data_IF_708117689082
#
_entry.id   IF_708117689082
#
_cell.length_a   1.000
_cell.length_b   1.000
_cell.length_c   1.000
_cell.angle_alpha   90.00
_cell.angle_beta   90.00
_cell.angle_gamma   90.00
#
_symmetry.space_group_name_H-M   'P 1'
#
loop_
_entity.id
_entity.type
_entity.pdbx_description
1 polymer ?
#
# COMPACT_ATOMS: atom_id res chain seq x y z
N UNK A 1 -0.36 9.26 -17.51
CA UNK A 1 0.84 9.94 -17.13
C UNK A 1 2.12 8.56 -17.35
N UNK A 2 3.44 8.80 -16.81
CA UNK A 2 3.97 7.88 -16.57
C UNK A 2 4.15 6.56 -15.95
N UNK A 3 4.15 5.46 -16.39
CA UNK A 3 3.79 4.34 -15.68
C UNK A 3 4.90 4.65 -14.33
N UNK A 4 4.76 4.97 -13.51
CA UNK A 4 4.94 4.48 -11.84
C UNK A 4 6.03 2.54 -12.02
N UNK A 5 7.36 3.06 -11.96
CA UNK A 5 7.80 2.31 -11.42
C UNK A 5 7.74 1.77 -9.93
N UNK A 6 7.86 0.01 -9.33
CA UNK A 6 6.81 -0.32 -8.27
C UNK A 6 8.12 0.57 -7.00
N UNK A 7 9.30 0.18 -6.96
CA UNK A 7 10.38 1.15 -6.06
C UNK A 7 9.92 3.10 -5.83
N UNK A 8 9.63 3.15 -7.28
CA UNK A 8 9.49 4.37 -7.12
C UNK A 8 8.09 5.09 -6.43
N UNK A 9 7.34 4.35 -6.55
CA UNK A 9 5.60 4.44 -5.99
C UNK A 9 6.10 4.17 -4.28
N UNK A 10 6.28 3.09 -4.45
CA UNK A 10 6.75 2.97 -2.78
C UNK A 10 7.12 4.16 -1.52
N UNK A 11 8.48 4.37 -2.28
CA UNK A 11 9.03 5.66 -1.81
C UNK A 11 8.69 6.69 -1.80
N UNK A 12 7.65 6.56 -3.06
CA UNK A 12 7.21 8.15 -2.49
C UNK A 12 5.59 8.41 -2.12
N UNK A 13 5.20 7.30 -1.56
CA UNK A 13 3.98 6.77 -0.72
C UNK A 13 4.81 7.20 0.72
N UNK A 14 5.89 6.54 1.43
CA UNK A 14 6.78 6.58 2.26
C UNK A 14 6.67 7.99 2.53
N UNK A 15 7.71 8.76 1.83
CA UNK A 15 8.07 9.75 1.93
C UNK A 15 6.66 10.95 2.46
N UNK A 16 5.96 11.13 1.25
CA UNK A 16 4.31 11.59 1.66
C UNK A 16 3.52 11.43 3.32
N UNK A 17 3.82 10.11 3.47
CA UNK A 17 3.86 9.35 5.19
C UNK A 17 4.47 10.05 6.44
N UNK A 18 5.52 10.16 5.97
CA UNK A 18 6.59 10.37 6.82
C UNK A 18 6.62 12.25 6.84
N UNK A 19 6.52 13.25 5.86
CA UNK A 19 6.52 14.12 5.90
C UNK A 19 4.67 14.45 6.38
N UNK A 20 3.71 14.07 5.82
CA UNK A 20 2.51 14.08 7.35
C UNK A 20 2.86 13.90 8.46
N UNK A 21 3.32 13.17 8.51
CA UNK A 21 3.83 12.69 10.35
C UNK A 21 4.80 14.14 10.88
N UNK A 22 5.07 14.23 10.20
CA UNK A 22 6.22 15.74 10.64
C UNK A 22 5.81 17.10 10.85
N UNK A 23 4.47 16.70 9.88
CA UNK A 23 3.96 17.94 9.90
C UNK A 23 2.70 18.13 11.09
N UNK A 24 3.24 17.18 12.08
CA UNK A 24 2.07 16.75 12.84
C UNK A 24 0.64 16.14 13.26
N UNK A 25 0.79 15.77 12.01
CA UNK A 25 -0.68 14.21 11.37
C UNK A 25 -0.18 13.26 12.11
N UNK A 26 -1.27 12.28 12.93
CA UNK A 26 -1.10 10.91 12.90
C UNK A 26 -1.40 10.33 12.07
N UNK A 27 -0.94 8.90 12.17
CA UNK A 27 -0.75 8.05 11.12
C UNK A 27 -2.03 7.63 10.81
N UNK A 28 -3.42 7.78 11.18
CA UNK A 28 -4.09 7.45 10.35
C UNK A 28 -4.36 8.70 8.80
N UNK A 29 -4.21 9.79 9.52
CA UNK A 29 -4.25 11.06 8.93
C UNK A 29 -3.11 11.26 7.84
N UNK A 30 -2.14 10.64 8.70
CA UNK A 30 -1.15 10.34 7.15
C UNK A 30 -1.59 9.59 6.21
N UNK A 31 -2.44 8.20 7.33
CA UNK A 31 -2.66 7.62 5.38
C UNK A 31 -3.68 8.02 4.80
N UNK A 32 -4.48 8.71 5.66
CA UNK A 32 -5.48 9.76 4.45
C UNK A 32 -5.58 10.72 3.72
N UNK A 33 -4.05 11.58 4.27
CA UNK A 33 -3.59 12.51 3.18
C UNK A 33 -2.69 11.34 1.62
N UNK A 34 -2.12 10.27 1.97
CA UNK A 34 -1.50 9.29 0.93
C UNK A 34 -2.84 9.21 0.12
N UNK A 35 -3.90 8.48 0.46
CA UNK A 35 -4.97 8.19 -0.23
C UNK A 35 -5.46 9.22 -1.19
N UNK A 36 -5.28 10.81 -0.62
CA UNK A 36 -5.37 11.92 -1.15
C UNK A 36 -5.04 12.41 -2.14
N UNK A 37 -3.53 12.25 -2.29
CA UNK A 37 -2.44 12.73 -3.15
C UNK A 37 -2.24 11.69 -3.96
N UNK A 38 -2.26 10.19 -4.02
CA UNK A 38 -2.83 9.29 -4.90
C UNK A 38 -3.63 9.04 -5.37
N UNK A 39 -5.00 9.90 -5.39
CA UNK A 39 -6.45 9.49 -5.97
C UNK A 39 -6.11 8.95 -7.50
N UNK A 40 -5.68 9.93 -8.06
CA UNK A 40 -5.20 9.49 -9.77
C UNK A 40 -4.65 8.35 -9.96
N UNK A 41 -3.42 8.33 -9.00
CA UNK A 41 -3.06 7.29 -9.41
C UNK A 41 -4.12 5.59 -8.84
N UNK A 42 -4.48 5.75 -7.84
CA UNK A 42 -5.36 4.75 -7.59
C UNK A 42 -6.07 4.25 -8.84
N UNK A 43 -7.03 5.61 -9.27
CA UNK A 43 -7.89 5.55 -10.66
C UNK A 43 -7.24 5.21 -11.34
N UNK A 44 -5.96 5.22 -11.87
CA UNK A 44 -5.19 4.94 -13.12
C UNK A 44 -5.04 3.57 -13.50
N UNK A 45 -5.17 2.64 -12.49
CA UNK A 45 -4.80 1.60 -12.50
C UNK A 45 -5.11 0.30 -11.29
N UNK A 46 -5.52 -0.53 -11.34
CA UNK A 46 -5.44 -1.69 -10.57
C UNK A 46 -4.59 -2.09 -9.55
N UNK A 47 -2.96 -1.87 -10.54
CA UNK A 47 -1.94 -2.52 -9.82
C UNK A 47 -1.37 -1.65 -8.86
N UNK A 48 -1.29 -0.21 -9.04
CA UNK A 48 -0.54 1.10 -8.24
C UNK A 48 -2.06 1.53 -7.35
N UNK A 49 -3.28 0.56 -7.31
CA UNK A 49 -4.07 0.79 -6.23
C UNK A 49 -3.59 -0.46 -5.53
N UNK A 50 -3.36 -0.82 -5.62
CA UNK A 50 -2.46 -2.24 -4.84
C UNK A 50 -1.66 -2.10 -3.89
N UNK A 51 -0.55 -1.18 -4.93
CA UNK A 51 0.73 -0.53 -4.57
C UNK A 51 0.56 0.44 -3.23
N UNK A 52 -0.31 1.31 -3.77
CA UNK A 52 -0.97 2.29 -2.76
C UNK A 52 -1.04 2.04 -1.67
N UNK A 53 -2.49 0.79 -1.77
CA UNK A 53 -2.82 0.62 -0.50
C UNK A 53 -2.37 -0.34 0.73
N UNK A 54 -1.57 -1.17 0.23
CA UNK A 54 -0.66 -1.99 0.48
C UNK A 54 0.80 -1.59 1.33
N UNK A 55 1.30 -0.85 0.74
CA UNK A 55 2.15 0.62 1.64
C UNK A 55 1.62 1.12 2.57
N UNK A 56 0.47 1.82 2.51
CA UNK A 56 -0.47 2.46 3.66
C UNK A 56 -0.56 1.68 4.56
N UNK A 57 -1.19 0.97 4.18
CA UNK A 57 -1.38 -0.64 5.18
C UNK A 57 -0.11 -0.89 6.23
N UNK A 58 1.18 -0.94 5.34
CA UNK A 58 2.50 -1.50 5.84
C UNK A 58 2.82 -0.45 6.88
N UNK A 59 2.47 1.03 6.68
CA UNK A 59 3.22 2.03 7.13
C UNK A 59 2.17 2.12 8.72
N UNK A 60 0.88 2.19 8.61
CA UNK A 60 -0.11 2.42 9.64
C UNK A 60 0.51 0.87 10.52
N UNK A 61 0.68 -0.13 10.01
CA UNK A 61 0.78 -1.04 10.81
C UNK A 61 2.01 -1.18 11.74
N UNK A 62 2.99 -0.46 11.49
CA UNK A 62 4.48 -0.34 11.94
C UNK A 62 3.72 0.65 12.91
N UNK A 63 3.11 1.15 13.51
CA UNK A 63 2.44 2.32 14.49
C UNK A 63 1.23 1.50 15.38
N UNK A 64 1.09 0.32 15.14
CA UNK A 64 0.21 -0.28 15.76
C UNK A 64 -1.05 -0.20 15.00
N UNK A 65 -1.66 0.76 14.48
CA UNK A 65 -3.25 0.92 13.50
C UNK A 65 -3.36 0.85 12.37
N UNK A 66 -4.10 0.54 12.08
CA UNK A 66 -4.83 0.66 10.90
C UNK A 66 -5.95 1.15 10.39
N UNK A 67 -6.51 1.52 9.41
CA UNK A 67 -7.62 2.61 8.72
C UNK A 67 -8.38 1.13 8.64
N UNK A 68 -9.79 1.42 9.10
CA UNK A 68 -10.69 0.44 8.61
C UNK A 68 -11.05 0.43 7.39
N UNK A 69 -11.01 1.62 6.14
CA UNK A 69 -10.97 1.92 5.07
C UNK A 69 -10.15 0.87 4.75
N UNK A 70 -8.38 1.45 4.73
CA UNK A 70 -7.30 0.54 4.47
C UNK A 70 -7.41 -1.12 4.74
N UNK A 71 -8.39 -1.67 5.79
CA UNK A 71 -7.92 -2.55 5.98
C UNK A 71 -9.09 -3.78 5.20
N UNK A 72 -10.35 -2.84 4.79
CA UNK A 72 -11.36 -3.81 3.87
C UNK A 72 -10.77 -3.52 2.41
N UNK A 73 -9.98 -2.83 1.80
CA UNK A 73 -9.65 -2.83 0.57
C UNK A 73 -8.18 -3.66 0.10
N UNK A 74 -7.49 -3.69 1.69
CA UNK A 74 -6.56 -4.56 1.53
C UNK A 74 -6.93 -6.29 1.93
N UNK A 75 -7.67 -6.47 2.45
CA UNK A 75 -8.23 -7.29 2.92
C UNK A 75 -8.66 -8.32 1.45
N UNK A 76 -9.39 -7.34 0.72
CA UNK A 76 -10.02 -7.54 -0.76
C UNK A 76 -8.91 -7.81 -1.69
N UNK A 77 -7.65 -7.24 -1.95
CA UNK A 77 -6.33 -7.32 -2.36
C UNK A 77 -5.45 -8.68 -1.78
N UNK A 78 -5.55 -8.89 -1.05
CA UNK A 78 -5.12 -9.94 -0.23
C UNK A 78 -5.80 -11.19 -0.44
N UNK A 79 -7.72 -11.16 -0.65
CA UNK A 79 -7.96 -12.36 -1.17
C UNK A 79 -8.19 -12.50 -2.72
N UNK A 80 -7.98 -11.82 -3.39
CA UNK A 80 -7.78 -11.72 -4.88
C UNK A 80 -6.41 -11.77 -5.80
N UNK A 81 -5.09 -11.89 -4.29
CA UNK A 81 -3.87 -11.72 -4.82
C UNK A 81 -3.42 -12.94 -5.55
N UNK A 82 -2.82 -13.62 -6.87
CA UNK A 82 -2.74 -14.40 -7.38
C UNK A 82 -1.69 -14.38 -7.85
N UNK A 83 -0.30 -14.41 -7.75
CA UNK A 83 1.14 -14.33 -7.89
C UNK A 83 1.20 -14.34 -9.27
N UNK A 84 0.61 -15.35 -10.05
CA UNK A 84 0.74 -15.93 -11.44
C UNK A 84 -0.25 -14.82 -11.99
N UNK A 85 -0.95 -14.07 -11.79
CA UNK A 85 -1.50 -12.92 -12.23
C UNK A 85 -0.33 -11.75 -12.17
N UNK A 86 0.10 -11.47 -11.64
CA UNK A 86 1.09 -10.39 -11.06
C UNK A 86 2.19 -10.78 -11.99
N UNK A 87 2.74 -11.69 -12.20
CA UNK A 87 3.91 -11.93 -12.80
C UNK A 87 3.47 -11.97 -14.38
N UNK A 88 2.01 -12.04 -14.81
CA UNK A 88 1.77 -11.72 -16.28
C UNK A 88 1.55 -10.59 -16.78
N UNK A 89 0.75 -9.60 -15.61
CA UNK A 89 -0.25 -8.28 -15.86
C UNK A 89 0.76 -7.18 -15.45
N UNK A 90 2.08 -7.34 -14.29
CA UNK A 90 3.15 -6.37 -14.55
C UNK A 90 4.20 -6.25 -15.10
N UNK A 91 4.80 -5.33 -16.12
CA UNK A 91 5.73 -5.58 -16.43
C UNK A 91 6.89 -5.16 -15.63
N UNK A 92 7.00 -5.35 -14.34
CA UNK A 92 7.49 -5.81 -13.19
C UNK A 92 8.25 -6.52 -12.93
N UNK A 93 10.02 -6.35 -12.34
CA UNK A 93 11.27 -7.34 -12.74
C UNK A 93 10.98 -8.32 -11.77
N UNK A 94 11.21 -9.72 -11.65
CA UNK A 94 11.18 -10.46 -10.90
C UNK A 94 11.49 -10.31 -9.32
N UNK A 95 12.44 -9.41 -9.10
CA UNK A 95 12.69 -8.60 -7.77
C UNK A 95 11.88 -8.42 -6.90
N UNK A 96 10.95 -6.91 -7.92
CA UNK A 96 9.83 -6.23 -7.35
C UNK A 96 8.64 -6.85 -7.41
N UNK A 97 8.42 -8.20 -8.22
CA UNK A 97 7.11 -9.28 -7.93
C UNK A 97 7.64 -9.68 -6.12
N UNK A 98 8.85 -10.23 -6.03
CA UNK A 98 8.94 -11.41 -4.84
C UNK A 98 8.91 -10.16 -3.98
N UNK A 99 9.23 -8.44 -3.89
CA UNK A 99 9.48 -7.49 -2.86
C UNK A 99 7.72 -7.55 -2.27
N UNK A 100 6.82 -7.16 -3.53
CA UNK A 100 5.44 -6.94 -3.33
C UNK A 100 4.81 -7.98 -2.99
N UNK A 101 5.19 -9.19 -3.21
CA UNK A 101 4.33 -10.93 -2.62
C UNK A 101 5.05 -11.13 -1.28
N UNK A 102 6.04 -10.56 -0.91
CA UNK A 102 6.62 -10.38 0.48
C UNK A 102 5.73 -9.37 1.36
N UNK A 103 5.54 -7.93 0.85
CA UNK A 103 4.36 -7.38 1.59
C UNK A 103 3.21 -7.86 1.91
N UNK A 104 2.47 -8.57 0.75
CA UNK A 104 0.99 -9.25 1.00
C UNK A 104 1.31 -10.47 1.88
N UNK A 105 2.36 -11.16 1.86
CA UNK A 105 2.61 -11.85 2.73
C UNK A 105 2.49 -11.45 4.55
N UNK A 106 3.22 -10.49 4.68
CA UNK A 106 3.66 -9.74 5.77
C UNK A 106 1.77 -9.32 6.27
N UNK A 107 1.17 -8.65 5.80
CA UNK A 107 -0.06 -7.91 5.84
C UNK A 107 -0.68 -9.16 6.31
N UNK A 108 -0.81 -9.96 5.09
CA UNK A 108 -1.55 -11.63 6.02
C UNK A 108 -1.64 -11.56 7.65
N UNK A 109 -0.41 -11.76 7.62
CA UNK A 109 0.24 -12.05 9.20
C UNK A 109 -0.37 -10.90 10.30
N UNK A 110 0.10 -9.85 9.59
CA UNK A 110 -0.15 -8.28 10.53
C UNK A 110 -0.99 -7.44 10.57
N UNK A 111 -2.37 -7.90 9.89
CA UNK A 111 -3.47 -7.30 9.65
C UNK A 111 -4.12 -6.87 10.98
N UNK A 112 -4.61 -8.48 11.37
CA UNK A 112 -5.65 -9.22 12.71
C UNK A 112 -4.71 -8.59 13.94
N UNK A 113 -3.73 -8.27 13.98
CA UNK A 113 -2.62 -7.93 15.22
C UNK A 113 -2.65 -6.66 15.46
N UNK A 114 -3.52 -5.89 14.81
CA UNK A 114 -3.78 -4.10 15.14
C UNK A 114 -5.02 -3.74 15.77
N UNK A 115 -4.89 -2.46 15.78
CA UNK A 115 -6.55 -2.04 16.43
C UNK A 115 -6.56 -0.82 15.19
N UNK A 116 -8.13 -1.62 14.22
CA UNK A 116 -8.52 -1.31 13.74
C UNK A 116 -9.42 0.06 13.97
N UNK A 117 -9.27 1.09 13.44
CA UNK A 117 -9.70 2.25 13.62
C UNK A 117 -10.68 2.72 12.73
#
# INVERSE_FOLDING_TARGET
MKEWEFDELYEYIEEVFNKSLNDGLNELQAGGRCLYEFANVIEDGETEKQIVYTTIATLEIKYGVLSQRIFEEVSRIIDTFRETNIREELDLDLGEIDKFTNIINNLRVNMDAVKIQ
#
